data_IF_524558120348
#
_entry.id   IF_524558120348
#
_cell.length_a   1.000
_cell.length_b   1.000
_cell.length_c   1.000
_cell.angle_alpha   90.00
_cell.angle_beta   90.00
_cell.angle_gamma   90.00
#
_symmetry.space_group_name_H-M   'P 1'
#
loop_
_entity.id
_entity.type
_entity.pdbx_description
1 polymer ?
2 non-polymer ?
3 non-polymer ?
4 non-polymer ?
5 non-polymer ?
6 water ?
#
# COMPACT_ATOMS: atom_id res chain seq x y z
N UNK A 11 18.65 -3.61 -21.38
CA UNK A 11 17.60 -2.62 -21.62
C UNK A 11 16.40 -2.84 -20.67
N UNK A 12 15.89 -1.73 -20.15
CA UNK A 12 15.06 -1.70 -18.95
C UNK A 12 13.77 -0.97 -19.33
N UNK A 13 12.63 -1.67 -19.38
CA UNK A 13 11.37 -1.03 -19.81
C UNK A 13 10.99 0.18 -18.93
N UNK A 14 10.39 1.21 -19.52
CA UNK A 14 10.11 2.45 -18.79
C UNK A 14 8.95 2.29 -17.78
N UNK A 15 7.98 1.45 -18.14
CA UNK A 15 6.84 1.18 -17.24
C UNK A 15 7.15 0.12 -16.22
N UNK A 16 6.86 0.38 -14.95
CA UNK A 16 7.10 -0.62 -13.93
C UNK A 16 6.26 -1.88 -14.17
N UNK A 17 5.11 -1.75 -14.82
CA UNK A 17 4.28 -2.92 -15.09
C UNK A 17 4.75 -3.75 -16.27
N UNK A 18 5.84 -3.32 -16.93
CA UNK A 18 6.40 -4.11 -18.01
C UNK A 18 7.70 -4.82 -17.63
N UNK A 19 7.99 -4.87 -16.34
CA UNK A 19 9.22 -5.51 -15.86
C UNK A 19 8.99 -6.14 -14.52
N UNK A 20 9.66 -7.27 -14.27
CA UNK A 20 9.52 -7.90 -12.96
C UNK A 20 10.33 -7.15 -11.93
N UNK A 21 9.76 -6.96 -10.75
CA UNK A 21 10.52 -6.33 -9.66
C UNK A 21 10.42 -7.23 -8.48
N UNK A 22 11.51 -7.94 -8.18
CA UNK A 22 11.49 -8.89 -7.06
C UNK A 22 11.42 -8.19 -5.70
N UNK A 23 11.09 -9.00 -4.69
CA UNK A 23 10.97 -8.54 -3.31
C UNK A 23 12.30 -8.04 -2.75
N UNK A 24 13.36 -8.79 -3.04
CA UNK A 24 14.68 -8.37 -2.55
C UNK A 24 15.56 -7.98 -3.72
N UNK A 25 16.41 -6.97 -3.51
CA UNK A 25 17.23 -6.53 -4.63
C UNK A 25 18.62 -6.10 -4.19
N UNK A 26 19.37 -5.47 -5.09
CA UNK A 26 20.79 -5.25 -4.85
C UNK A 26 21.09 -3.81 -4.57
N UNK A 27 20.07 -2.97 -4.47
CA UNK A 27 20.29 -1.53 -4.37
C UNK A 27 19.46 -0.83 -3.30
N UNK A 28 19.34 -1.47 -2.14
CA UNK A 28 18.39 -0.99 -1.11
C UNK A 28 18.80 0.35 -0.52
N UNK A 29 20.10 0.58 -0.38
CA UNK A 29 20.59 1.85 0.15
C UNK A 29 20.27 3.01 -0.78
N UNK A 30 20.52 2.81 -2.08
CA UNK A 30 20.20 3.85 -3.03
C UNK A 30 18.68 4.05 -3.14
N UNK A 31 17.92 2.97 -3.22
CA UNK A 31 16.47 3.14 -3.37
C UNK A 31 15.90 3.81 -2.11
N UNK A 32 16.38 3.42 -0.93
CA UNK A 32 15.82 4.00 0.31
C UNK A 32 16.01 5.51 0.35
N UNK A 33 17.21 5.96 -0.08
CA UNK A 33 17.54 7.39 -0.10
C UNK A 33 16.65 8.18 -1.05
N UNK A 34 16.45 7.64 -2.25
CA UNK A 34 15.59 8.27 -3.23
C UNK A 34 14.15 8.30 -2.72
N UNK A 35 13.75 7.23 -2.04
CA UNK A 35 12.39 7.20 -1.50
C UNK A 35 12.16 8.17 -0.32
N UNK A 36 13.22 8.52 0.39
CA UNK A 36 13.09 9.56 1.41
C UNK A 36 12.80 10.90 0.69
N UNK A 37 13.54 11.18 -0.38
CA UNK A 37 13.28 12.42 -1.10
C UNK A 37 11.88 12.37 -1.74
N UNK A 38 11.48 11.20 -2.20
CA UNK A 38 10.13 11.10 -2.78
C UNK A 38 9.07 11.40 -1.72
N UNK A 39 9.24 10.80 -0.54
CA UNK A 39 8.23 10.92 0.52
C UNK A 39 8.16 12.40 0.93
N UNK A 40 9.32 13.03 1.06
CA UNK A 40 9.42 14.45 1.44
C UNK A 40 8.73 15.35 0.42
N UNK A 41 8.92 15.04 -0.86
CA UNK A 41 8.24 15.80 -1.90
C UNK A 41 6.72 15.71 -1.78
N UNK A 42 6.20 14.52 -1.47
CA UNK A 42 4.77 14.34 -1.30
C UNK A 42 4.26 15.10 -0.09
N UNK A 43 5.10 15.17 0.97
CA UNK A 43 4.76 15.96 2.15
C UNK A 43 4.58 17.43 1.82
N UNK A 44 5.28 17.90 0.78
CA UNK A 44 5.18 19.29 0.35
C UNK A 44 4.19 19.47 -0.81
N UNK A 45 3.43 18.43 -1.09
CA UNK A 45 2.46 18.46 -2.16
C UNK A 45 3.06 18.42 -3.56
N UNK A 46 4.35 18.13 -3.71
CA UNK A 46 4.94 18.08 -5.06
C UNK A 46 4.80 16.68 -5.64
N UNK A 47 3.69 16.43 -6.30
CA UNK A 47 3.38 15.08 -6.75
C UNK A 47 4.31 14.70 -7.90
N UNK A 48 4.77 15.70 -8.63
CA UNK A 48 5.59 15.47 -9.80
C UNK A 48 6.95 14.98 -9.36
N UNK A 49 7.55 15.70 -8.41
CA UNK A 49 8.81 15.32 -7.82
C UNK A 49 8.70 13.98 -7.08
N UNK A 50 7.60 13.75 -6.37
CA UNK A 50 7.41 12.44 -5.75
C UNK A 50 7.53 11.31 -6.80
N UNK A 51 6.82 11.47 -7.92
CA UNK A 51 6.75 10.43 -8.94
C UNK A 51 8.11 10.19 -9.57
N UNK A 52 8.82 11.28 -9.82
CA UNK A 52 10.15 11.22 -10.40
C UNK A 52 11.12 10.44 -9.52
N UNK A 53 11.14 10.74 -8.22
CA UNK A 53 12.03 10.02 -7.31
C UNK A 53 11.58 8.57 -7.17
N UNK A 54 10.27 8.33 -7.12
CA UNK A 54 9.77 6.96 -6.96
C UNK A 54 10.10 6.10 -8.16
N UNK A 55 9.97 6.70 -9.34
CA UNK A 55 10.34 5.99 -10.57
C UNK A 55 11.82 5.65 -10.68
N UNK A 56 12.68 6.60 -10.33
CA UNK A 56 14.10 6.33 -10.25
C UNK A 56 14.38 5.19 -9.27
N UNK A 57 13.80 5.27 -8.06
CA UNK A 57 14.05 4.22 -7.10
C UNK A 57 13.61 2.85 -7.62
N UNK A 58 12.45 2.82 -8.28
CA UNK A 58 11.89 1.59 -8.74
C UNK A 58 12.81 0.93 -9.78
N UNK A 59 13.40 1.76 -10.64
CA UNK A 59 14.34 1.24 -11.65
C UNK A 59 15.50 0.51 -10.96
N UNK A 60 16.04 1.09 -9.89
CA UNK A 60 17.13 0.43 -9.19
C UNK A 60 16.71 -0.91 -8.57
N UNK A 61 15.45 -1.02 -8.18
CA UNK A 61 14.97 -2.28 -7.61
C UNK A 61 14.91 -3.36 -8.66
N UNK A 62 14.69 -2.97 -9.93
CA UNK A 62 14.64 -3.96 -11.01
C UNK A 62 16.00 -4.37 -11.54
N UNK A 63 17.06 -3.66 -11.15
CA UNK A 63 18.38 -3.96 -11.72
C UNK A 63 18.89 -5.27 -11.21
N UNK A 64 19.45 -6.12 -12.09
CA UNK A 64 19.95 -7.39 -11.54
C UNK A 64 21.32 -7.35 -10.85
N UNK A 65 21.96 -6.19 -10.74
CA UNK A 65 23.25 -6.09 -10.07
C UNK A 65 23.27 -4.84 -9.17
N UNK A 66 24.13 -4.83 -8.16
CA UNK A 66 24.29 -3.59 -7.36
C UNK A 66 24.98 -2.51 -8.21
N UNK A 67 24.59 -1.25 -8.02
CA UNK A 67 25.26 -0.12 -8.68
C UNK A 67 26.46 0.22 -7.83
N UNK A 68 27.66 0.12 -8.40
CA UNK A 68 28.85 0.46 -7.63
C UNK A 68 29.55 1.66 -8.23
N UNK A 69 29.24 1.98 -9.48
CA UNK A 69 29.80 3.19 -10.07
C UNK A 69 28.75 3.92 -10.86
N UNK A 70 28.93 5.23 -11.02
CA UNK A 70 27.93 6.03 -11.70
C UNK A 70 27.79 5.65 -13.17
N UNK A 71 28.81 4.98 -13.72
CA UNK A 71 28.69 4.53 -15.11
C UNK A 71 27.51 3.58 -15.30
N UNK A 72 27.12 2.84 -14.25
CA UNK A 72 25.98 1.94 -14.40
C UNK A 72 24.62 2.62 -14.54
N UNK A 73 24.54 3.93 -14.34
CA UNK A 73 23.27 4.64 -14.53
C UNK A 73 23.03 4.92 -16.02
N UNK A 74 24.09 4.83 -16.81
CA UNK A 74 23.98 5.20 -18.22
C UNK A 74 22.98 4.34 -18.98
N UNK A 75 22.07 5.03 -19.66
CA UNK A 75 21.06 4.35 -20.45
C UNK A 75 19.82 3.93 -19.69
N UNK A 76 19.79 4.12 -18.36
CA UNK A 76 18.60 3.75 -17.57
C UNK A 76 17.56 4.84 -17.71
N UNK A 77 16.29 4.43 -17.80
CA UNK A 77 15.17 5.38 -17.81
C UNK A 77 15.00 6.01 -16.44
N UNK A 78 14.32 7.15 -16.40
CA UNK A 78 13.95 7.81 -15.14
C UNK A 78 15.12 8.22 -14.28
N UNK A 79 16.28 8.44 -14.89
CA UNK A 79 17.39 8.95 -14.12
C UNK A 79 17.90 10.27 -14.62
N UNK A 80 17.20 11.34 -14.22
CA UNK A 80 17.63 12.69 -14.51
C UNK A 80 18.71 13.16 -13.58
N UNK A 81 18.99 14.47 -13.65
CA UNK A 81 20.14 15.04 -12.98
C UNK A 81 20.05 14.85 -11.47
N UNK A 82 18.88 15.14 -10.90
CA UNK A 82 18.78 15.17 -9.44
C UNK A 82 18.96 13.78 -8.84
N UNK A 83 18.20 12.82 -9.35
CA UNK A 83 18.34 11.42 -8.90
C UNK A 83 19.75 10.89 -9.09
N UNK A 84 20.39 11.28 -10.19
CA UNK A 84 21.76 10.86 -10.47
C UNK A 84 22.77 11.41 -9.46
N UNK A 85 22.64 12.70 -9.11
CA UNK A 85 23.53 13.33 -8.12
C UNK A 85 23.41 12.68 -6.74
N UNK A 86 22.18 12.27 -6.41
CA UNK A 86 21.95 11.60 -5.16
C UNK A 86 22.71 10.28 -5.12
N UNK A 87 22.56 9.49 -6.19
CA UNK A 87 23.29 8.22 -6.24
C UNK A 87 24.81 8.48 -6.24
N UNK A 88 25.25 9.45 -7.04
CA UNK A 88 26.67 9.80 -7.07
C UNK A 88 27.26 10.09 -5.68
N UNK A 89 26.54 10.88 -4.89
CA UNK A 89 27.05 11.30 -3.61
C UNK A 89 27.12 10.13 -2.65
N UNK A 90 26.11 9.25 -2.69
CA UNK A 90 26.15 8.04 -1.89
C UNK A 90 27.33 7.10 -2.28
N UNK A 91 27.57 6.92 -3.58
CA UNK A 91 28.70 6.11 -4.04
C UNK A 91 30.05 6.72 -3.63
N UNK A 92 30.16 8.04 -3.72
CA UNK A 92 31.42 8.74 -3.48
C UNK A 92 31.71 9.03 -2.01
N UNK A 93 30.65 9.29 -1.23
CA UNK A 93 30.81 9.75 0.15
C UNK A 93 30.08 8.90 1.19
N UNK A 94 29.25 7.97 0.76
CA UNK A 94 28.56 7.10 1.71
C UNK A 94 27.32 7.77 2.30
N UNK A 95 27.13 9.03 2.00
CA UNK A 95 26.02 9.77 2.56
C UNK A 95 25.61 10.82 1.56
N UNK A 96 24.33 11.21 1.52
CA UNK A 96 23.88 12.28 0.65
C UNK A 96 23.40 13.46 1.51
N UNK A 97 24.02 14.64 1.35
CA UNK A 97 23.76 15.75 2.28
C UNK A 97 22.28 16.12 2.27
N UNK A 98 21.69 16.22 1.08
CA UNK A 98 20.28 16.58 1.01
C UNK A 98 19.38 15.58 1.74
N UNK A 99 19.60 14.29 1.52
CA UNK A 99 18.87 13.27 2.28
C UNK A 99 19.05 13.42 3.80
N UNK A 100 20.28 13.67 4.25
CA UNK A 100 20.50 13.82 5.69
C UNK A 100 19.77 15.05 6.24
N UNK A 101 19.75 16.13 5.48
CA UNK A 101 19.00 17.34 5.90
C UNK A 101 17.50 17.03 6.04
N UNK A 102 16.94 16.31 5.07
CA UNK A 102 15.53 15.90 5.17
C UNK A 102 15.28 15.08 6.43
N UNK A 103 16.11 14.06 6.69
CA UNK A 103 15.94 13.20 7.87
C UNK A 103 15.91 13.97 9.19
N UNK A 104 16.72 15.00 9.27
CA UNK A 104 16.86 15.79 10.49
C UNK A 104 15.85 16.96 10.58
N UNK A 105 15.10 17.18 9.52
CA UNK A 105 14.18 18.31 9.52
C UNK A 105 12.92 18.04 10.35
N UNK A 106 12.57 19.03 11.17
CA UNK A 106 11.37 18.94 12.01
C UNK A 106 10.13 18.77 11.12
N UNK A 107 10.09 19.47 9.99
CA UNK A 107 8.94 19.33 9.08
C UNK A 107 8.80 17.90 8.60
N UNK A 108 9.89 17.32 8.11
CA UNK A 108 9.81 15.94 7.64
C UNK A 108 9.46 14.99 8.78
N UNK A 109 10.12 15.14 9.93
CA UNK A 109 9.91 14.21 11.06
C UNK A 109 8.47 14.26 11.55
N UNK A 110 7.90 15.46 11.57
CA UNK A 110 6.52 15.62 12.03
C UNK A 110 5.52 15.07 11.03
N UNK A 111 5.73 15.39 9.76
CA UNK A 111 4.83 14.86 8.73
C UNK A 111 4.85 13.32 8.71
N UNK A 112 6.04 12.76 8.86
CA UNK A 112 6.16 11.29 8.94
C UNK A 112 5.43 10.73 10.17
N UNK A 113 5.64 11.38 11.33
CA UNK A 113 4.97 10.99 12.57
C UNK A 113 3.43 11.00 12.40
N UNK A 114 2.90 12.12 11.90
CA UNK A 114 1.45 12.25 11.79
C UNK A 114 0.86 11.33 10.70
N UNK A 115 1.46 11.30 9.50
CA UNK A 115 0.91 10.50 8.41
C UNK A 115 0.95 8.99 8.68
N UNK A 116 1.76 8.59 9.64
CA UNK A 116 1.80 7.18 10.00
C UNK A 116 0.60 6.76 10.86
N UNK A 117 -0.07 7.73 11.47
CA UNK A 117 -1.24 7.42 12.31
C UNK A 117 -2.45 6.97 11.47
N UNK A 118 -3.14 5.95 11.96
CA UNK A 118 -4.39 5.46 11.38
C UNK A 118 -5.34 6.61 11.18
N UNK A 119 -5.73 6.84 9.93
CA UNK A 119 -6.76 7.79 9.58
C UNK A 119 -6.26 9.20 9.28
N UNK A 120 -4.94 9.33 9.18
CA UNK A 120 -4.33 10.63 8.92
C UNK A 120 -3.59 10.60 7.60
N UNK A 121 -3.99 11.45 6.65
CA UNK A 121 -3.26 11.55 5.40
C UNK A 121 -2.43 12.82 5.34
N UNK A 122 -1.85 13.12 4.18
CA UNK A 122 -0.96 14.26 4.03
C UNK A 122 -1.66 15.58 4.30
N UNK A 123 -2.90 15.74 3.81
CA UNK A 123 -3.62 17.01 3.99
C UNK A 123 -3.84 17.36 5.46
N UNK A 124 -4.33 16.37 6.21
CA UNK A 124 -4.52 16.51 7.63
C UNK A 124 -3.21 16.77 8.38
N UNK A 125 -2.19 15.95 8.09
CA UNK A 125 -0.90 16.13 8.76
C UNK A 125 -0.35 17.53 8.50
N UNK A 126 -0.44 17.97 7.25
CA UNK A 126 0.05 19.30 6.92
C UNK A 126 -0.74 20.40 7.66
N UNK A 127 -2.06 20.28 7.71
CA UNK A 127 -2.86 21.24 8.47
C UNK A 127 -2.46 21.26 9.95
N UNK A 128 -2.30 20.09 10.55
CA UNK A 128 -1.88 20.05 11.95
C UNK A 128 -0.53 20.70 12.16
N UNK A 129 0.42 20.41 11.28
CA UNK A 129 1.74 21.06 11.35
C UNK A 129 1.60 22.60 11.31
N UNK A 130 0.82 23.09 10.35
CA UNK A 130 0.63 24.53 10.22
C UNK A 130 -0.05 25.15 11.44
N UNK A 131 -0.82 24.33 12.16
CA UNK A 131 -1.48 24.80 13.39
C UNK A 131 -0.62 24.63 14.63
N UNK A 132 0.66 24.28 14.44
CA UNK A 132 1.60 24.21 15.54
C UNK A 132 1.65 22.90 16.34
N UNK A 133 1.03 21.86 15.82
CA UNK A 133 1.07 20.56 16.49
C UNK A 133 2.36 19.85 16.04
N UNK A 134 3.04 19.17 16.96
CA UNK A 134 4.32 18.52 16.62
C UNK A 134 4.40 17.09 17.13
N UNK A 135 3.81 16.84 18.28
CA UNK A 135 4.01 15.52 18.91
C UNK A 135 2.69 14.79 19.04
N UNK A 136 2.78 13.53 19.43
CA UNK A 136 1.56 12.74 19.66
C UNK A 136 0.83 13.26 20.88
N UNK A 137 1.56 13.72 21.88
CA UNK A 137 0.88 14.28 23.04
C UNK A 137 0.17 15.59 22.70
N UNK A 138 0.72 16.37 21.76
CA UNK A 138 0.04 17.59 21.26
C UNK A 138 -1.33 17.19 20.72
N UNK A 139 -1.41 16.10 19.95
CA UNK A 139 -2.69 15.63 19.42
C UNK A 139 -3.66 15.20 20.50
N UNK A 140 -3.15 14.44 21.47
CA UNK A 140 -3.98 13.98 22.56
C UNK A 140 -4.48 15.14 23.41
N UNK A 141 -3.78 16.27 23.37
CA UNK A 141 -4.16 17.44 24.15
C UNK A 141 -5.27 18.24 23.44
N UNK A 142 -5.50 17.92 22.16
CA UNK A 142 -6.52 18.58 21.32
C UNK A 142 -7.48 17.58 20.69
N UNK A 143 -8.16 16.79 21.52
CA UNK A 143 -8.93 15.68 20.94
C UNK A 143 -10.13 16.14 20.16
N UNK A 144 -10.56 17.39 20.32
CA UNK A 144 -11.67 17.89 19.53
C UNK A 144 -11.29 17.91 18.03
N UNK A 145 -9.99 17.89 17.76
CA UNK A 145 -9.44 17.93 16.40
C UNK A 145 -9.40 16.57 15.71
N UNK A 146 -9.82 15.51 16.40
CA UNK A 146 -9.60 14.16 15.91
C UNK A 146 -10.86 13.40 15.52
N UNK A 147 -10.76 12.61 14.46
CA UNK A 147 -11.83 11.68 14.11
C UNK A 147 -11.73 10.46 15.00
N UNK A 148 -12.80 9.66 15.02
CA UNK A 148 -12.75 8.44 15.81
C UNK A 148 -11.60 7.52 15.36
N UNK A 149 -11.34 7.46 14.05
CA UNK A 149 -10.24 6.65 13.54
C UNK A 149 -8.94 7.12 14.11
N UNK A 150 -8.73 8.44 14.05
CA UNK A 150 -7.50 9.02 14.59
C UNK A 150 -7.34 8.78 16.07
N UNK A 151 -8.42 8.88 16.84
CA UNK A 151 -8.32 8.64 18.27
C UNK A 151 -7.87 7.21 18.53
N UNK A 152 -8.40 6.28 17.74
CA UNK A 152 -8.03 4.87 17.91
C UNK A 152 -6.59 4.65 17.48
N UNK A 153 -6.20 5.28 16.37
CA UNK A 153 -4.79 5.26 15.94
C UNK A 153 -3.82 5.77 17.00
N UNK A 154 -4.20 6.84 17.72
CA UNK A 154 -3.32 7.34 18.77
C UNK A 154 -3.29 6.41 19.96
N UNK A 155 -4.43 5.85 20.33
CA UNK A 155 -4.50 4.92 21.47
C UNK A 155 -3.55 3.75 21.24
N UNK A 156 -3.44 3.29 20.00
CA UNK A 156 -2.68 2.07 19.74
C UNK A 156 -1.38 2.32 18.99
N UNK A 157 -0.88 3.56 19.00
CA UNK A 157 0.14 3.90 18.01
C UNK A 157 1.44 3.09 18.20
N UNK A 158 1.79 2.74 19.42
CA UNK A 158 3.03 1.96 19.64
C UNK A 158 2.96 0.63 18.89
N UNK A 159 1.91 -0.13 19.16
CA UNK A 159 1.68 -1.38 18.46
C UNK A 159 1.57 -1.15 16.97
N UNK A 160 0.82 -0.13 16.57
CA UNK A 160 0.59 0.06 15.14
C UNK A 160 1.84 0.51 14.37
N UNK A 161 2.86 0.99 15.08
CA UNK A 161 4.12 1.32 14.41
C UNK A 161 5.10 0.15 14.47
N UNK A 162 4.76 -0.90 15.22
CA UNK A 162 5.58 -2.11 15.30
C UNK A 162 5.30 -2.94 14.05
N UNK A 163 6.36 -3.34 13.30
CA UNK A 163 6.11 -4.12 12.08
C UNK A 163 5.35 -5.40 12.35
N UNK A 164 4.42 -5.69 11.46
CA UNK A 164 3.59 -6.89 11.51
C UNK A 164 4.39 -8.01 10.84
N UNK A 165 4.49 -9.17 11.51
CA UNK A 165 5.23 -10.29 10.93
C UNK A 165 4.35 -11.23 10.13
N UNK A 166 4.94 -12.03 9.23
CA UNK A 166 4.14 -12.97 8.43
C UNK A 166 3.39 -13.98 9.34
N UNK A 167 3.99 -14.34 10.47
CA UNK A 167 3.29 -15.23 11.42
C UNK A 167 2.08 -14.56 12.07
N UNK A 168 2.17 -13.26 12.33
CA UNK A 168 1.01 -12.50 12.84
C UNK A 168 -0.12 -12.59 11.78
N UNK A 169 0.28 -12.37 10.53
CA UNK A 169 -0.68 -12.39 9.43
C UNK A 169 -1.37 -13.75 9.34
N UNK A 170 -0.57 -14.80 9.48
CA UNK A 170 -1.13 -16.16 9.47
C UNK A 170 -2.15 -16.34 10.57
N UNK A 171 -1.84 -15.89 11.78
CA UNK A 171 -2.78 -16.04 12.88
C UNK A 171 -4.04 -15.27 12.61
N UNK A 172 -3.90 -14.06 12.08
CA UNK A 172 -5.06 -13.23 11.76
C UNK A 172 -5.91 -13.89 10.67
N UNK A 173 -5.25 -14.41 9.63
CA UNK A 173 -6.00 -15.02 8.54
C UNK A 173 -6.81 -16.21 9.06
N UNK A 174 -6.27 -16.96 10.01
CA UNK A 174 -7.03 -18.08 10.59
C UNK A 174 -8.33 -17.63 11.28
N UNK A 175 -8.27 -16.58 12.11
CA UNK A 175 -9.49 -16.16 12.77
C UNK A 175 -10.50 -15.58 11.77
N UNK A 176 -10.01 -14.88 10.76
CA UNK A 176 -10.93 -14.32 9.76
C UNK A 176 -11.57 -15.45 8.98
N UNK A 177 -10.76 -16.41 8.55
CA UNK A 177 -11.32 -17.58 7.83
C UNK A 177 -12.35 -18.36 8.68
N UNK A 178 -12.06 -18.53 9.96
CA UNK A 178 -12.99 -19.24 10.84
C UNK A 178 -14.32 -18.49 10.88
N UNK A 179 -14.25 -17.18 11.10
CA UNK A 179 -15.46 -16.36 11.17
C UNK A 179 -16.25 -16.41 9.86
N UNK A 180 -15.55 -16.29 8.74
CA UNK A 180 -16.19 -16.28 7.43
C UNK A 180 -16.86 -17.62 7.15
N UNK A 181 -16.12 -18.70 7.42
CA UNK A 181 -16.59 -20.04 7.17
C UNK A 181 -17.80 -20.36 8.00
N UNK A 182 -17.83 -19.89 9.24
CA UNK A 182 -18.97 -20.15 10.10
C UNK A 182 -20.19 -19.36 9.64
N UNK A 183 -19.95 -18.18 9.06
CA UNK A 183 -21.08 -17.33 8.65
C UNK A 183 -21.65 -17.79 7.31
N UNK A 184 -20.78 -18.24 6.42
CA UNK A 184 -21.21 -18.52 5.06
C UNK A 184 -20.30 -19.55 4.42
N UNK A 185 -20.71 -20.83 4.48
CA UNK A 185 -19.87 -21.88 3.89
C UNK A 185 -19.67 -21.60 2.41
N UNK A 186 -18.44 -21.80 1.92
CA UNK A 186 -18.16 -21.49 0.52
C UNK A 186 -17.53 -20.12 0.31
N UNK A 187 -17.68 -19.22 1.28
CA UNK A 187 -17.08 -17.90 1.13
C UNK A 187 -15.55 -18.06 1.28
N UNK A 188 -14.77 -17.22 0.62
CA UNK A 188 -13.31 -17.32 0.66
C UNK A 188 -12.66 -16.04 1.20
N UNK A 189 -11.48 -16.19 1.78
CA UNK A 189 -10.69 -15.05 2.24
C UNK A 189 -9.35 -15.10 1.51
N UNK A 190 -8.93 -14.01 0.91
CA UNK A 190 -7.67 -13.96 0.17
C UNK A 190 -6.80 -12.84 0.75
N UNK A 191 -5.58 -13.19 1.16
CA UNK A 191 -4.63 -12.19 1.69
C UNK A 191 -4.14 -11.40 0.51
N UNK A 192 -4.11 -10.08 0.61
CA UNK A 192 -3.63 -9.27 -0.49
C UNK A 192 -2.52 -8.32 0.04
N UNK A 193 -2.33 -7.18 -0.62
CA UNK A 193 -1.30 -6.27 -0.15
C UNK A 193 0.11 -6.82 -0.26
N UNK A 194 1.03 -6.19 0.46
CA UNK A 194 2.44 -6.56 0.40
C UNK A 194 2.72 -7.99 0.79
N UNK A 195 1.95 -8.53 1.73
CA UNK A 195 2.14 -9.92 2.14
C UNK A 195 1.88 -10.91 1.00
N UNK A 196 0.89 -10.60 0.16
CA UNK A 196 0.68 -11.43 -1.00
C UNK A 196 1.84 -11.29 -1.97
N UNK A 197 2.49 -10.14 -1.98
CA UNK A 197 3.69 -9.94 -2.84
C UNK A 197 4.95 -10.56 -2.22
N UNK A 198 4.80 -11.20 -1.06
CA UNK A 198 5.88 -11.96 -0.44
C UNK A 198 6.62 -11.28 0.70
N UNK A 199 6.18 -10.08 1.08
CA UNK A 199 6.82 -9.40 2.18
C UNK A 199 6.79 -10.24 3.44
N UNK A 200 7.81 -10.08 4.27
CA UNK A 200 7.92 -10.81 5.53
C UNK A 200 7.47 -9.93 6.69
N UNK A 201 7.46 -8.61 6.47
CA UNK A 201 6.98 -7.65 7.45
C UNK A 201 6.13 -6.63 6.74
N UNK A 202 5.32 -5.88 7.50
CA UNK A 202 4.46 -4.88 6.92
C UNK A 202 3.81 -4.04 7.99
N UNK A 203 2.95 -3.09 7.62
CA UNK A 203 2.38 -2.24 8.64
C UNK A 203 0.87 -2.38 8.85
N UNK A 204 0.26 -3.15 7.98
CA UNK A 204 -1.15 -3.52 8.12
C UNK A 204 -1.39 -4.78 7.30
N UNK A 205 -2.63 -5.26 7.31
CA UNK A 205 -2.95 -6.54 6.70
C UNK A 205 -4.25 -6.33 5.98
N UNK A 206 -4.33 -6.78 4.73
CA UNK A 206 -5.58 -6.62 3.96
C UNK A 206 -6.14 -7.97 3.52
N UNK A 207 -7.43 -8.20 3.76
CA UNK A 207 -8.05 -9.42 3.28
C UNK A 207 -9.23 -9.09 2.40
N UNK A 208 -9.32 -9.80 1.29
CA UNK A 208 -10.39 -9.63 0.30
C UNK A 208 -11.30 -10.86 0.40
N UNK A 209 -12.60 -10.61 0.53
CA UNK A 209 -13.57 -11.69 0.83
C UNK A 209 -14.60 -11.77 -0.31
N UNK A 210 -14.91 -12.97 -0.81
CA UNK A 210 -15.95 -13.08 -1.84
C UNK A 210 -16.67 -14.42 -1.70
N UNK A 211 -17.58 -14.72 -2.63
CA UNK A 211 -18.27 -16.03 -2.65
C UNK A 211 -18.50 -16.35 -4.12
N UNK A 212 -18.35 -17.64 -4.50
CA UNK A 212 -18.46 -17.96 -5.93
C UNK A 212 -19.83 -17.68 -6.58
N UNK A 213 -20.90 -17.64 -5.78
CA UNK A 213 -22.23 -17.30 -6.29
C UNK A 213 -22.48 -15.84 -6.02
N UNK A 214 -22.46 -15.02 -7.07
CA UNK A 214 -22.63 -13.58 -6.91
C UNK A 214 -23.92 -13.27 -6.13
N UNK A 215 -23.76 -12.47 -5.07
CA UNK A 215 -24.85 -12.08 -4.20
C UNK A 215 -24.87 -12.82 -2.87
N UNK A 216 -24.27 -14.00 -2.80
CA UNK A 216 -24.29 -14.77 -1.56
C UNK A 216 -23.49 -14.03 -0.49
N UNK A 217 -22.65 -13.09 -0.92
CA UNK A 217 -21.80 -12.33 0.01
C UNK A 217 -22.51 -11.16 0.65
N UNK A 218 -23.71 -10.83 0.17
CA UNK A 218 -24.47 -9.73 0.76
C UNK A 218 -24.68 -9.96 2.25
N UNK A 219 -24.35 -8.94 3.05
CA UNK A 219 -24.53 -9.02 4.49
C UNK A 219 -23.57 -9.95 5.22
N UNK A 220 -22.55 -10.45 4.52
CA UNK A 220 -21.57 -11.31 5.16
C UNK A 220 -20.66 -10.54 6.13
N UNK A 221 -20.15 -9.41 5.68
CA UNK A 221 -19.16 -8.66 6.48
C UNK A 221 -19.64 -8.32 7.92
N UNK A 222 -20.83 -7.73 8.07
CA UNK A 222 -21.27 -7.50 9.46
C UNK A 222 -21.38 -8.79 10.30
N UNK A 223 -21.75 -9.92 9.70
CA UNK A 223 -21.79 -11.16 10.46
C UNK A 223 -20.41 -11.63 10.91
N UNK A 224 -19.45 -11.50 10.00
CA UNK A 224 -18.06 -11.77 10.32
C UNK A 224 -17.56 -10.89 11.48
N UNK A 225 -17.83 -9.60 11.40
CA UNK A 225 -17.35 -8.68 12.45
C UNK A 225 -18.01 -8.98 13.80
N UNK A 226 -19.28 -9.34 13.75
CA UNK A 226 -19.98 -9.72 14.97
C UNK A 226 -19.27 -10.92 15.62
N UNK A 227 -18.97 -11.94 14.83
CA UNK A 227 -18.28 -13.11 15.36
C UNK A 227 -16.93 -12.71 15.97
N UNK A 228 -16.15 -11.95 15.21
CA UNK A 228 -14.82 -11.57 15.67
C UNK A 228 -14.92 -10.70 16.91
N UNK A 229 -15.88 -9.78 16.92
CA UNK A 229 -16.03 -8.89 18.07
C UNK A 229 -16.38 -9.70 19.31
N UNK A 230 -17.21 -10.72 19.13
CA UNK A 230 -17.69 -11.52 20.27
C UNK A 230 -16.55 -12.36 20.86
N UNK A 231 -15.57 -12.69 20.03
CA UNK A 231 -14.41 -13.45 20.49
C UNK A 231 -13.37 -12.56 21.14
N UNK A 232 -13.63 -11.26 21.19
CA UNK A 232 -12.71 -10.34 21.81
C UNK A 232 -11.53 -9.91 20.96
N UNK A 233 -11.63 -10.09 19.64
CA UNK A 233 -10.48 -9.89 18.76
C UNK A 233 -10.45 -8.49 18.16
N UNK A 234 -11.45 -7.67 18.49
CA UNK A 234 -11.59 -6.39 17.81
C UNK A 234 -11.48 -5.24 18.82
N UNK A 235 -10.52 -4.34 18.56
CA UNK A 235 -10.37 -3.13 19.38
C UNK A 235 -11.11 -1.95 18.75
N UNK A 236 -11.20 -1.95 17.44
CA UNK A 236 -11.83 -0.86 16.70
C UNK A 236 -12.41 -1.41 15.41
N UNK A 237 -13.64 -1.00 15.07
CA UNK A 237 -14.30 -1.45 13.85
C UNK A 237 -15.09 -0.27 13.28
N UNK A 238 -14.82 0.09 12.03
CA UNK A 238 -15.68 1.03 11.33
C UNK A 238 -16.15 0.39 10.03
N UNK A 239 -17.46 0.13 9.96
CA UNK A 239 -18.07 -0.51 8.79
C UNK A 239 -18.59 0.57 7.85
N UNK A 240 -18.36 0.35 6.56
CA UNK A 240 -18.76 1.32 5.55
C UNK A 240 -19.40 0.60 4.39
N UNK A 241 -20.62 0.98 4.06
CA UNK A 241 -21.28 0.40 2.88
C UNK A 241 -20.67 0.90 1.58
N UNK A 242 -20.89 0.15 0.51
CA UNK A 242 -20.46 0.57 -0.83
C UNK A 242 -21.11 1.87 -1.26
N UNK A 243 -20.41 2.63 -2.10
CA UNK A 243 -20.88 3.93 -2.60
C UNK A 243 -21.84 3.83 -3.78
N UNK A 255 -9.04 3.69 -3.21
CA UNK A 255 -9.46 3.06 -4.45
C UNK A 255 -10.33 1.81 -4.22
N UNK A 256 -10.38 1.36 -2.97
CA UNK A 256 -11.27 0.25 -2.58
C UNK A 256 -12.56 0.82 -1.95
N UNK A 257 -12.69 2.15 -1.99
CA UNK A 257 -13.76 2.86 -1.28
C UNK A 257 -15.18 2.57 -1.76
N UNK A 258 -15.32 2.09 -2.99
CA UNK A 258 -16.66 1.78 -3.47
C UNK A 258 -17.09 0.34 -3.12
N UNK A 259 -16.21 -0.42 -2.48
CA UNK A 259 -16.60 -1.73 -1.96
C UNK A 259 -17.06 -1.61 -0.50
N UNK A 260 -17.93 -2.53 -0.09
CA UNK A 260 -18.26 -2.65 1.34
C UNK A 260 -16.97 -3.03 2.07
N UNK A 261 -16.70 -2.39 3.19
CA UNK A 261 -15.42 -2.67 3.85
C UNK A 261 -15.51 -2.35 5.32
N UNK A 262 -14.61 -2.96 6.10
CA UNK A 262 -14.47 -2.64 7.51
C UNK A 262 -13.01 -2.26 7.80
N UNK A 263 -12.82 -1.13 8.47
CA UNK A 263 -11.49 -0.67 8.91
C UNK A 263 -11.33 -1.11 10.35
N UNK A 264 -10.38 -2.00 10.60
CA UNK A 264 -10.30 -2.59 11.92
C UNK A 264 -8.95 -2.41 12.58
N UNK A 265 -8.97 -2.45 13.90
CA UNK A 265 -7.79 -2.74 14.68
C UNK A 265 -8.13 -4.03 15.47
N UNK A 266 -7.36 -5.09 15.22
CA UNK A 266 -7.54 -6.39 15.88
C UNK A 266 -6.66 -6.40 17.11
N UNK A 267 -7.13 -7.09 18.14
CA UNK A 267 -6.33 -7.39 19.31
C UNK A 267 -5.77 -8.78 19.09
N UNK A 268 -4.51 -8.86 18.67
CA UNK A 268 -3.90 -10.16 18.37
C UNK A 268 -3.28 -10.78 19.63
N UNK A 269 -3.84 -11.89 20.13
CA UNK A 269 -3.19 -12.47 21.32
C UNK A 269 -1.78 -12.99 21.03
N UNK A 270 -0.92 -12.88 22.04
CA UNK A 270 0.42 -13.39 22.00
C UNK A 270 0.62 -14.01 23.38
N UNK A 271 1.70 -14.78 23.55
CA UNK A 271 1.94 -15.36 24.88
C UNK A 271 2.03 -14.32 26.03
N UNK A 272 1.05 -14.34 26.94
CA UNK A 272 1.05 -13.48 28.12
C UNK A 272 0.85 -12.00 27.82
N UNK A 273 0.43 -11.69 26.60
CA UNK A 273 0.32 -10.30 26.13
C UNK A 273 -0.64 -10.23 24.94
N UNK A 274 -0.58 -9.14 24.19
CA UNK A 274 -1.41 -8.98 22.96
C UNK A 274 -0.86 -7.78 22.24
N UNK A 275 -1.19 -7.65 20.96
CA UNK A 275 -0.69 -6.55 20.17
C UNK A 275 -1.79 -6.04 19.26
N UNK A 276 -1.96 -4.73 19.15
CA UNK A 276 -2.92 -4.18 18.19
C UNK A 276 -2.40 -4.30 16.78
N UNK A 277 -3.27 -4.68 15.82
CA UNK A 277 -2.84 -4.80 14.44
C UNK A 277 -3.92 -4.23 13.51
N UNK A 278 -3.51 -3.36 12.60
CA UNK A 278 -4.44 -2.80 11.57
C UNK A 278 -4.77 -3.82 10.52
N UNK A 279 -6.08 -4.06 10.33
CA UNK A 279 -6.53 -5.01 9.32
C UNK A 279 -7.70 -4.36 8.58
N UNK A 280 -7.64 -4.36 7.26
CA UNK A 280 -8.83 -3.99 6.47
C UNK A 280 -9.44 -5.24 5.90
N UNK A 281 -10.77 -5.32 5.98
CA UNK A 281 -11.50 -6.39 5.28
C UNK A 281 -12.36 -5.75 4.20
N UNK A 282 -12.29 -6.28 3.00
CA UNK A 282 -13.06 -5.75 1.87
C UNK A 282 -13.86 -6.88 1.25
N UNK A 283 -15.13 -6.61 0.95
CA UNK A 283 -15.94 -7.60 0.25
C UNK A 283 -16.17 -7.16 -1.19
N UNK A 284 -15.89 -8.06 -2.12
CA UNK A 284 -16.10 -7.81 -3.53
C UNK A 284 -16.96 -8.90 -4.11
N UNK A 285 -17.95 -8.52 -4.92
CA UNK A 285 -18.69 -9.56 -5.65
C UNK A 285 -17.73 -10.29 -6.57
N UNK A 286 -17.91 -11.60 -6.76
CA UNK A 286 -16.95 -12.42 -7.49
C UNK A 286 -16.66 -11.90 -8.91
N UNK A 287 -17.64 -11.27 -9.55
CA UNK A 287 -17.38 -10.70 -10.87
C UNK A 287 -16.27 -9.63 -10.85
N UNK A 288 -16.14 -8.90 -9.74
CA UNK A 288 -15.15 -7.84 -9.67
C UNK A 288 -13.89 -8.30 -8.93
N UNK A 289 -13.91 -9.53 -8.42
CA UNK A 289 -12.79 -10.03 -7.60
C UNK A 289 -11.41 -9.92 -8.29
N UNK A 290 -11.27 -10.32 -9.57
CA UNK A 290 -9.92 -10.19 -10.16
C UNK A 290 -9.39 -8.76 -10.17
N UNK A 291 -10.28 -7.79 -10.40
CA UNK A 291 -9.87 -6.40 -10.42
C UNK A 291 -9.53 -5.91 -9.01
N UNK A 292 -10.29 -6.36 -8.01
CA UNK A 292 -10.03 -5.94 -6.63
C UNK A 292 -8.71 -6.55 -6.17
N UNK A 293 -8.51 -7.81 -6.49
CA UNK A 293 -7.29 -8.49 -6.09
C UNK A 293 -6.07 -7.81 -6.72
N UNK A 294 -6.16 -7.57 -8.01
CA UNK A 294 -5.08 -6.86 -8.73
C UNK A 294 -4.78 -5.51 -8.10
N UNK A 295 -5.83 -4.73 -7.89
CA UNK A 295 -5.71 -3.40 -7.34
C UNK A 295 -5.07 -3.42 -5.95
N UNK A 296 -5.62 -4.25 -5.09
CA UNK A 296 -5.24 -4.22 -3.68
C UNK A 296 -3.92 -4.96 -3.44
N UNK A 297 -3.41 -5.66 -4.45
CA UNK A 297 -2.15 -6.40 -4.28
C UNK A 297 -0.95 -5.46 -4.42
N UNK A 298 -1.12 -4.36 -5.15
CA UNK A 298 -0.06 -3.35 -5.20
C UNK A 298 1.09 -3.87 -6.05
N UNK A 299 2.30 -3.28 -5.92
CA UNK A 299 2.58 -2.15 -5.03
C UNK A 299 1.88 -0.91 -5.50
N UNK A 300 1.83 0.12 -4.66
CA UNK A 300 1.21 1.39 -5.05
C UNK A 300 1.76 1.92 -6.38
N UNK A 301 3.08 1.92 -6.53
CA UNK A 301 3.66 2.39 -7.78
C UNK A 301 3.34 1.44 -8.94
N UNK A 302 3.38 0.12 -8.72
CA UNK A 302 3.04 -0.82 -9.79
C UNK A 302 1.65 -0.52 -10.35
N UNK A 303 0.68 -0.41 -9.45
CA UNK A 303 -0.69 -0.20 -9.91
C UNK A 303 -0.88 1.15 -10.58
N UNK A 304 -0.23 2.20 -10.05
CA UNK A 304 -0.30 3.51 -10.65
C UNK A 304 0.21 3.43 -12.07
N UNK A 305 1.32 2.72 -12.26
CA UNK A 305 1.88 2.63 -13.61
C UNK A 305 1.06 1.74 -14.53
N UNK A 306 0.47 0.70 -13.95
CA UNK A 306 -0.38 -0.21 -14.71
C UNK A 306 -1.62 0.53 -15.20
N UNK A 307 -2.16 1.40 -14.37
CA UNK A 307 -3.32 2.19 -14.76
C UNK A 307 -2.95 3.27 -15.77
N UNK A 308 -1.75 3.81 -15.61
CA UNK A 308 -1.28 4.79 -16.59
C UNK A 308 -1.09 4.11 -17.93
N UNK A 309 -0.53 2.91 -17.90
CA UNK A 309 -0.30 2.16 -19.11
C UNK A 309 -1.62 1.87 -19.84
N UNK A 310 -2.58 1.35 -19.08
CA UNK A 310 -3.91 1.05 -19.63
C UNK A 310 -4.51 2.27 -20.31
N UNK A 311 -4.48 3.40 -19.64
CA UNK A 311 -5.03 4.64 -20.17
C UNK A 311 -4.25 5.18 -21.39
N UNK A 312 -2.96 5.45 -21.20
CA UNK A 312 -2.13 6.02 -22.26
C UNK A 312 -1.92 5.10 -23.48
N UNK A 313 -1.68 3.83 -23.23
CA UNK A 313 -1.35 2.91 -24.31
C UNK A 313 -2.56 2.22 -24.92
N UNK A 314 -3.60 1.97 -24.12
CA UNK A 314 -4.73 1.21 -24.64
C UNK A 314 -6.06 1.95 -24.60
N UNK A 315 -6.08 3.13 -23.99
CA UNK A 315 -7.27 3.94 -23.95
C UNK A 315 -8.35 3.31 -23.08
N UNK A 316 -7.93 2.52 -22.09
CA UNK A 316 -8.87 1.86 -21.19
C UNK A 316 -8.67 2.41 -19.78
N UNK A 317 -9.75 2.47 -19.00
CA UNK A 317 -9.65 2.94 -17.63
C UNK A 317 -9.64 1.72 -16.73
N UNK A 318 -8.55 1.51 -16.00
CA UNK A 318 -8.46 0.35 -15.12
C UNK A 318 -8.62 0.80 -13.68
N UNK A 319 -9.53 0.18 -12.92
CA UNK A 319 -9.56 0.45 -11.49
C UNK A 319 -9.83 -0.83 -10.73
N UNK A 320 -10.14 -0.72 -9.44
CA UNK A 320 -10.31 -1.92 -8.64
C UNK A 320 -11.61 -2.66 -8.88
N UNK A 321 -12.49 -2.08 -9.70
CA UNK A 321 -13.77 -2.73 -9.98
C UNK A 321 -13.88 -3.28 -11.38
N UNK A 322 -13.04 -2.79 -12.30
CA UNK A 322 -13.15 -3.22 -13.69
C UNK A 322 -12.18 -2.53 -14.63
N UNK A 323 -12.31 -2.85 -15.91
CA UNK A 323 -11.48 -2.27 -16.98
C UNK A 323 -12.46 -1.81 -18.06
N UNK A 324 -12.51 -0.50 -18.27
CA UNK A 324 -13.61 0.15 -19.00
C UNK A 324 -13.10 0.93 -20.21
N UNK A 325 -13.82 0.85 -21.33
CA UNK A 325 -13.56 1.75 -22.46
C UNK A 325 -14.60 2.86 -22.41
N UNK A 326 -14.17 4.09 -22.04
CA UNK A 326 -15.12 5.19 -21.83
C UNK A 326 -15.75 5.61 -23.15
N UNK A 327 -15.11 5.25 -24.25
CA UNK A 327 -15.63 5.62 -25.57
C UNK A 327 -16.64 4.60 -26.13
N UNK A 328 -16.43 3.32 -25.83
CA UNK A 328 -17.33 2.31 -26.32
C UNK A 328 -18.39 1.94 -25.28
N UNK A 329 -18.17 2.43 -24.07
CA UNK A 329 -18.98 2.11 -22.89
C UNK A 329 -19.04 0.61 -22.65
N UNK A 330 -17.90 -0.03 -22.76
CA UNK A 330 -17.83 -1.47 -22.60
C UNK A 330 -16.89 -1.86 -21.46
N UNK A 331 -17.20 -2.97 -20.80
CA UNK A 331 -16.38 -3.50 -19.70
C UNK A 331 -15.78 -4.84 -20.08
N UNK A 332 -14.63 -5.17 -19.48
CA UNK A 332 -13.99 -6.46 -19.74
C UNK A 332 -14.35 -7.44 -18.62
N UNK A 333 -14.76 -8.65 -19.00
CA UNK A 333 -15.10 -9.67 -18.04
C UNK A 333 -13.85 -10.51 -17.77
N UNK A 334 -13.20 -10.27 -16.65
CA UNK A 334 -12.02 -11.04 -16.29
C UNK A 334 -12.42 -12.19 -15.39
N UNK A 335 -11.76 -13.33 -15.55
CA UNK A 335 -11.92 -14.42 -14.61
C UNK A 335 -10.73 -14.47 -13.66
N UNK A 336 -9.65 -13.80 -14.03
CA UNK A 336 -8.41 -13.86 -13.24
C UNK A 336 -7.55 -12.63 -13.51
N UNK A 337 -6.52 -12.44 -12.66
CA UNK A 337 -5.53 -11.41 -12.94
C UNK A 337 -4.88 -11.63 -14.30
N UNK A 338 -4.59 -12.89 -14.63
CA UNK A 338 -3.97 -13.24 -15.93
C UNK A 338 -4.73 -12.69 -17.14
N UNK A 339 -6.06 -12.85 -17.10
CA UNK A 339 -6.93 -12.29 -18.12
C UNK A 339 -6.71 -10.80 -18.30
N UNK A 340 -6.59 -10.08 -17.19
CA UNK A 340 -6.40 -8.62 -17.27
C UNK A 340 -5.09 -8.24 -17.94
N UNK A 341 -4.00 -8.88 -17.52
CA UNK A 341 -2.71 -8.59 -18.16
C UNK A 341 -2.78 -8.90 -19.67
N UNK A 342 -3.37 -10.04 -20.00
CA UNK A 342 -3.44 -10.50 -21.39
C UNK A 342 -4.20 -9.51 -22.25
N UNK A 343 -5.32 -9.06 -21.73
CA UNK A 343 -6.15 -8.12 -22.44
C UNK A 343 -5.40 -6.82 -22.69
N UNK A 344 -4.53 -6.43 -21.77
CA UNK A 344 -3.75 -5.19 -21.93
C UNK A 344 -2.48 -5.39 -22.79
N UNK A 345 -2.22 -6.63 -23.19
CA UNK A 345 -1.03 -6.95 -23.97
C UNK A 345 0.27 -6.96 -23.19
N UNK A 346 0.17 -7.16 -21.88
CA UNK A 346 1.35 -7.26 -21.01
C UNK A 346 1.66 -8.70 -20.66
N UNK A 347 2.94 -9.04 -20.58
CA UNK A 347 3.32 -10.33 -20.02
C UNK A 347 2.88 -10.39 -18.54
N UNK A 348 2.35 -11.52 -18.11
CA UNK A 348 1.84 -11.67 -16.76
C UNK A 348 2.98 -11.61 -15.75
N UNK A 349 2.76 -10.91 -14.66
CA UNK A 349 3.70 -10.89 -13.54
C UNK A 349 2.99 -11.38 -12.32
N UNK A 350 3.51 -12.44 -11.70
CA UNK A 350 2.95 -12.89 -10.42
C UNK A 350 3.18 -11.82 -9.34
N UNK A 351 2.40 -11.88 -8.25
CA UNK A 351 2.41 -10.79 -7.25
C UNK A 351 3.83 -10.54 -6.70
N UNK A 352 4.63 -11.59 -6.54
CA UNK A 352 5.98 -11.42 -6.03
C UNK A 352 6.93 -10.70 -7.00
N UNK A 353 6.49 -10.47 -8.24
CA UNK A 353 7.26 -9.62 -9.16
C UNK A 353 6.67 -8.24 -9.36
N UNK A 354 5.76 -7.81 -8.49
CA UNK A 354 5.13 -6.50 -8.63
C UNK A 354 5.64 -5.55 -7.57
N UNK A 355 6.84 -5.80 -7.05
CA UNK A 355 7.32 -4.99 -5.95
C UNK A 355 7.96 -3.69 -6.41
N UNK A 356 7.26 -2.94 -7.27
CA UNK A 356 7.91 -1.79 -7.91
C UNK A 356 8.00 -0.61 -6.96
X LIG B 1 -2.13 7.13 8.06
X LIG C 1 -13.11 -2.84 -21.92
X LIG C 1 -11.97 -3.57 -22.12
X LIG C 1 -11.74 -3.66 -23.46
X LIG C 1 -12.72 -3.00 -24.10
X LIG C 1 -13.58 -2.48 -23.14
X LIG D 1 6.74 5.34 -17.58
X LIG D 1 5.93 5.73 -16.45
X LIG D 1 6.70 6.47 -18.59
X LIG D 1 6.64 5.91 -19.91
X LIG E 1 3.12 -0.15 -1.77
#
# INVERSE_FOLDING_TARGET
GSAAAPLSPAWMPAYACQRPTPLTHHNTGLSEALEILAEAAGFEGSEGRLLTFCRAASVLKALPSPVTTLSQLQGLPHFGEHSSRVVQELLEHGVCEEVERVRRSERYQTMKLFTQIFGVGVKTADRWYREGLRTLDDLREQPQKLTQQQKAGLQHHQDLSTPVLRSDVDALQQVVEEAVGQALPGATVTLTGGFRRGKLQGHDVDFLITHPKEGQEAGLLPRVMCRLQDQGLILYHQHQHSCCESPTRLAQQSHMDAFERSFCIFRLPQPGSWKAVRVDLVVAPVSQFPFALLGWTGSKLFQRELRRFSRKEKGLWLNSHGLFDPEQKTFFQAASEEDIFRHLGLEYLPPEQRNA
NA NA
IMD N1 C2 N3 C4 C5
EDO C1 O1 C2 O2
CL CL
#
